data_IF_986285469451
#
_entry.id   IF_986285469451
#
_cell.length_a   1.000
_cell.length_b   1.000
_cell.length_c   1.000
_cell.angle_alpha   90.00
_cell.angle_beta   90.00
_cell.angle_gamma   90.00
#
_symmetry.space_group_name_H-M   'P 1'
#
loop_
_entity.id
_entity.type
_entity.pdbx_description
1 polymer ?
#
# COMPACT_ATOMS: atom_id res chain seq x y z
N UNK A 1 14.11 8.11 -8.08
CA UNK A 1 13.53 6.81 -7.40
C UNK A 1 14.38 5.78 -7.23
N UNK A 2 14.85 5.06 -6.13
CA UNK A 2 15.83 4.09 -5.84
C UNK A 2 15.22 2.40 -6.05
N UNK A 3 15.81 1.67 -5.83
CA UNK A 3 15.67 0.10 -5.73
C UNK A 3 14.90 -0.15 -4.39
N UNK A 4 14.30 -0.96 -4.54
CA UNK A 4 13.74 -1.14 -3.10
C UNK A 4 14.83 -2.24 -2.45
N UNK A 5 15.63 -3.08 -3.65
CA UNK A 5 16.36 -4.55 -3.22
C UNK A 5 18.09 -4.03 -2.69
N UNK A 6 18.54 -2.85 -4.06
CA UNK A 6 19.44 -2.88 -3.58
C UNK A 6 20.06 -1.37 -3.62
N UNK A 7 19.10 -0.72 -3.34
CA UNK A 7 18.82 1.00 -3.35
C UNK A 7 19.96 1.72 -4.19
N UNK A 8 20.21 1.02 -5.07
CA UNK A 8 20.81 1.95 -6.69
C UNK A 8 19.71 2.72 -6.86
N UNK A 9 20.03 3.66 -7.96
CA UNK A 9 18.99 3.98 -8.48
C UNK A 9 18.24 3.56 -9.83
N UNK A 10 17.11 3.30 -9.82
CA UNK A 10 16.50 3.01 -10.52
C UNK A 10 16.34 4.26 -12.00
N UNK A 11 16.19 3.58 -12.69
CA UNK A 11 16.04 4.17 -14.78
C UNK A 11 14.29 3.61 -14.88
N UNK A 12 13.61 4.92 -14.40
CA UNK A 12 12.25 5.01 -14.72
C UNK A 12 11.65 4.86 -16.44
N UNK A 13 10.97 3.31 -16.88
CA UNK A 13 10.51 3.34 -17.65
C UNK A 13 8.84 4.45 -18.54
N UNK A 14 8.92 4.72 -18.97
CA UNK A 14 7.52 6.34 -19.05
C UNK A 14 6.72 5.06 -19.45
N UNK A 15 5.29 5.71 -18.74
CA UNK A 15 4.12 4.59 -18.86
C UNK A 15 4.04 4.70 -20.23
N UNK A 16 3.29 3.03 -21.00
CA UNK A 16 3.29 2.96 -22.19
C UNK A 16 4.32 2.15 -22.60
N UNK A 17 6.29 1.99 -22.11
CA UNK A 17 6.87 1.41 -22.95
C UNK A 17 6.99 0.75 -22.53
N UNK A 18 7.44 -0.43 -23.78
CA UNK A 18 7.29 -1.85 -24.00
C UNK A 18 8.30 -2.60 -22.89
N UNK A 19 9.29 -1.65 -22.00
CA UNK A 19 10.26 -2.49 -21.46
C UNK A 19 10.09 -2.25 -20.04
N UNK A 20 9.72 -3.12 -18.99
CA UNK A 20 9.70 -2.89 -17.99
C UNK A 20 11.16 -1.99 -17.33
N UNK A 21 11.10 -1.91 -15.79
CA UNK A 21 11.48 -0.90 -15.48
C UNK A 21 12.67 -1.61 -14.73
N UNK A 22 13.89 -1.39 -14.98
CA UNK A 22 14.79 -2.56 -14.24
C UNK A 22 15.92 -1.93 -13.29
N UNK A 23 16.40 -2.40 -12.07
CA UNK A 23 17.55 -2.01 -11.56
C UNK A 23 18.55 -2.83 -12.40
N UNK A 24 19.70 -2.14 -13.14
CA UNK A 24 20.88 -2.50 -13.52
C UNK A 24 21.79 -3.01 -12.37
N UNK A 25 21.73 -3.11 -10.78
CA UNK A 25 22.47 -3.82 -10.21
C UNK A 25 21.85 -5.19 -9.29
N UNK A 26 20.39 -5.06 -9.73
CA UNK A 26 20.22 -6.70 -8.92
C UNK A 26 18.54 -7.36 -9.77
N UNK A 27 18.95 -8.20 -9.53
CA UNK A 27 17.00 -8.75 -10.11
C UNK A 27 15.67 -7.74 -10.20
N UNK A 28 15.58 -6.83 -9.55
CA UNK A 28 14.41 -6.12 -9.36
C UNK A 28 14.27 -5.59 -10.81
N UNK A 29 12.77 -5.84 -10.81
CA UNK A 29 12.03 -5.13 -12.28
C UNK A 29 10.93 -4.65 -11.57
N UNK A 30 10.26 -4.08 -12.35
CA UNK A 30 8.75 -3.41 -12.10
C UNK A 30 8.06 -2.56 -13.42
N UNK A 31 6.78 -2.41 -13.75
CA UNK A 31 6.22 -2.75 -15.09
C UNK A 31 6.62 -1.28 -15.29
N UNK A 32 6.56 -0.97 -17.07
CA UNK A 32 6.49 0.16 -17.32
C UNK A 32 5.68 1.39 -16.60
N UNK A 33 5.91 2.39 -16.66
CA UNK A 33 5.15 3.41 -15.74
C UNK A 33 4.26 3.17 -14.64
N UNK A 34 4.97 2.33 -13.82
CA UNK A 34 4.39 2.24 -12.57
C UNK A 34 4.62 2.74 -11.50
N UNK A 35 6.08 3.72 -11.26
CA UNK A 35 6.01 5.29 -10.75
C UNK A 35 5.17 6.21 -11.21
N UNK A 36 5.38 6.34 -12.17
CA UNK A 36 4.48 7.50 -13.16
C UNK A 36 3.02 7.06 -12.30
N UNK A 37 2.47 5.93 -12.37
CA UNK A 37 0.73 6.16 -11.97
C UNK A 37 1.09 5.93 -10.55
N UNK A 38 1.81 5.34 -9.65
CA UNK A 38 1.53 5.48 -8.32
C UNK A 38 1.87 6.88 -7.51
N UNK A 39 2.64 7.73 -8.68
CA UNK A 39 3.00 9.11 -8.08
C UNK A 39 1.69 9.83 -8.19
N UNK A 40 0.90 9.85 -9.67
CA UNK A 40 -0.51 10.39 -10.02
C UNK A 40 -1.40 10.11 -9.16
N UNK A 41 -1.04 8.70 -8.67
CA UNK A 41 -2.51 8.20 -7.24
C UNK A 41 -2.10 9.25 -6.31
N UNK A 42 -0.88 8.98 -5.43
CA UNK A 42 -0.76 10.19 -4.49
C UNK A 42 -1.24 11.37 -4.61
N UNK A 43 -0.38 12.14 -5.72
CA UNK A 43 -0.90 13.52 -6.21
C UNK A 43 -2.37 13.80 -6.12
N UNK A 44 -3.51 12.74 -6.35
CA UNK A 44 -4.75 12.88 -6.87
C UNK A 44 -5.35 12.64 -5.14
N UNK A 45 -4.99 11.98 -4.54
CA UNK A 45 -5.14 11.67 -3.23
C UNK A 45 -5.40 12.47 -1.89
N UNK A 46 -3.93 13.26 -2.27
CA UNK A 46 -3.56 14.28 -1.59
C UNK A 46 -4.41 15.70 -1.66
N UNK A 47 -4.62 15.50 -3.14
CA UNK A 47 -6.02 16.91 -3.36
C UNK A 47 -7.00 16.28 -2.71
N UNK A 48 -7.35 15.08 -3.32
CA UNK A 48 -8.80 14.81 -2.40
C UNK A 48 -8.97 15.11 -0.88
N UNK A 49 -7.70 14.68 -0.42
CA UNK A 49 -7.88 15.28 1.27
C UNK A 49 -8.04 16.68 1.74
N UNK A 50 -7.80 17.49 0.77
CA UNK A 50 -7.57 18.75 0.85
C UNK A 50 -8.86 19.23 0.16
N UNK A 51 -9.76 18.24 -0.86
CA UNK A 51 -10.74 19.22 -1.28
C UNK A 51 -12.28 18.84 -0.30
N UNK A 52 -11.76 17.51 0.31
CA UNK A 52 -13.02 17.82 1.91
C UNK A 52 -12.73 18.44 2.94
N UNK A 53 -11.75 19.24 2.70
CA UNK A 53 -11.06 20.29 4.29
C UNK A 53 -10.39 19.33 5.23
N UNK A 54 -9.51 18.71 5.10
CA UNK A 54 -8.24 18.01 5.74
C UNK A 54 -7.19 19.17 5.80
N UNK A 55 -6.68 19.40 6.76
CA UNK A 55 -5.24 20.75 6.44
C UNK A 55 -4.48 19.97 7.14
N UNK A 56 -4.54 18.90 8.22
CA UNK A 56 -3.11 17.95 8.73
C UNK A 56 -3.59 16.38 8.83
N UNK A 57 -2.63 15.72 8.49
CA UNK A 57 -2.89 14.34 9.03
C UNK A 57 -2.01 14.33 10.32
N UNK A 58 -2.28 12.97 11.52
CA UNK A 58 -1.58 12.24 12.09
C UNK A 58 -1.28 11.26 11.99
N UNK A 59 0.01 10.83 12.14
CA UNK A 59 0.41 9.40 11.77
C UNK A 59 1.69 9.13 13.52
N UNK A 60 1.24 8.03 13.85
CA UNK A 60 1.86 7.85 15.63
C UNK A 60 1.31 9.27 16.31
N UNK A 61 2.14 9.54 16.67
CA UNK A 61 2.04 10.99 17.63
C UNK A 61 2.58 12.01 16.97
N UNK A 62 2.83 12.11 15.80
CA UNK A 62 3.69 13.11 14.07
C UNK A 62 2.37 13.97 14.01
N UNK A 63 2.27 15.22 13.57
CA UNK A 63 0.96 15.79 13.07
C UNK A 63 1.76 16.44 11.78
N UNK A 64 1.24 16.17 10.78
CA UNK A 64 1.80 16.95 9.34
C UNK A 64 0.93 17.52 8.31
N UNK A 65 1.68 19.03 7.81
CA UNK A 65 0.47 19.70 6.32
C UNK A 65 1.11 18.86 5.23
N UNK A 66 2.30 18.11 4.84
CA UNK A 66 2.47 17.43 3.91
C UNK A 66 1.90 16.20 3.86
N UNK A 67 0.82 16.75 2.65
CA UNK A 67 0.05 15.15 2.08
C UNK A 67 0.98 14.58 1.63
N UNK A 68 1.60 14.92 0.90
CA UNK A 68 2.37 14.57 -0.85
C UNK A 68 3.58 13.33 0.08
N UNK A 69 4.33 13.69 1.07
CA UNK A 69 5.22 12.99 1.51
C UNK A 69 4.71 11.89 2.30
N UNK A 70 2.93 12.24 3.24
CA UNK A 70 2.21 11.19 3.50
C UNK A 70 2.20 9.71 2.89
N UNK A 71 1.60 10.61 1.80
CA UNK A 71 0.66 9.55 0.83
C UNK A 71 1.65 9.21 -0.27
N UNK A 72 2.63 8.92 -0.37
CA UNK A 72 3.74 8.78 -1.10
C UNK A 72 4.20 7.04 -1.60
N UNK A 73 4.67 6.43 -2.38
CA UNK A 73 4.63 4.82 -2.64
C UNK A 73 5.53 4.51 -1.17
N UNK A 74 5.82 5.17 -0.58
CA UNK A 74 6.54 4.89 0.58
C UNK A 74 6.77 4.73 2.32
N UNK A 75 5.10 5.56 2.40
CA UNK A 75 4.72 6.18 3.06
C UNK A 75 3.52 5.68 4.14
N UNK A 76 2.41 5.64 3.87
CA UNK A 76 0.85 5.45 4.26
C UNK A 76 0.65 4.72 2.97
N UNK A 77 0.91 5.02 2.01
CA UNK A 77 -0.19 3.99 0.80
C UNK A 77 0.28 2.90 0.93
N UNK A 78 1.13 1.84 1.11
CA UNK A 78 1.15 0.71 1.48
C UNK A 78 -0.08 0.04 2.81
N UNK A 79 -0.26 0.72 3.64
CA UNK A 79 -0.91 0.68 4.28
C UNK A 79 -2.79 1.28 3.88
N UNK A 80 -2.74 2.02 3.50
CA UNK A 80 -3.74 2.39 2.62
C UNK A 80 -4.50 1.00 1.66
N UNK A 81 -3.63 0.70 0.89
CA UNK A 81 -3.67 -0.60 -0.28
C UNK A 81 -4.27 -1.57 0.32
N UNK A 82 -3.51 -1.31 1.93
CA UNK A 82 -3.67 -2.75 2.35
C UNK A 82 -5.13 -2.93 3.22
N UNK A 83 -5.39 -1.91 3.71
CA UNK A 83 -7.12 -1.14 4.46
C UNK A 83 -8.39 -1.24 3.54
N UNK A 84 -7.42 -1.33 2.60
CA UNK A 84 -8.65 -0.80 0.91
C UNK A 84 -9.00 -2.49 0.29
N UNK A 85 -8.08 -3.19 0.58
CA UNK A 85 -8.07 -4.81 0.08
C UNK A 85 -8.49 -5.43 0.96
N UNK A 86 -9.05 -5.48 2.59
CA UNK A 86 -9.30 -5.90 3.29
C UNK A 86 -11.04 -5.56 3.85
N UNK A 87 -10.96 -4.21 3.31
CA UNK A 87 -12.79 -3.61 3.28
C UNK A 87 -13.79 -3.69 2.27
N UNK A 88 -13.23 -4.66 1.54
CA UNK A 88 -13.80 -5.06 0.06
C UNK A 88 -15.69 -5.19 0.25
N UNK A 89 -16.02 -5.67 1.70
CA UNK A 89 -17.41 -5.13 2.07
C UNK A 89 -18.24 -3.98 2.04
N UNK A 90 -17.19 -3.15 2.39
CA UNK A 90 -17.74 -1.49 2.05
C UNK A 90 -17.88 -1.27 0.73
N UNK A 91 -16.93 -1.30 0.10
CA UNK A 91 -15.91 -0.61 -1.20
C UNK A 91 -16.56 -1.79 -2.34
N UNK A 92 -17.65 -1.75 -3.63
CA UNK A 92 -17.71 -2.58 -4.38
C UNK A 92 -17.20 -3.99 -4.83
N UNK A 93 -17.62 -4.75 -5.70
CA UNK A 93 -17.21 -5.59 -6.32
C UNK A 93 -15.84 -5.38 -7.65
N UNK A 94 -15.53 -4.14 -7.88
CA UNK A 94 -14.65 -3.83 -8.61
C UNK A 94 -13.06 -4.03 -7.32
N UNK A 95 -12.90 -4.06 -6.38
CA UNK A 95 -11.63 -3.92 -5.33
C UNK A 95 -10.60 -5.14 -5.70
N UNK A 96 -11.31 -6.18 -6.53
CA UNK A 96 -10.08 -7.31 -6.98
C UNK A 96 -9.25 -6.88 -8.27
N UNK A 97 -10.03 -5.36 -8.77
CA UNK A 97 -9.30 -5.46 -10.14
C UNK A 97 -8.41 -4.23 -9.92
N UNK A 98 -8.16 -3.74 -8.88
CA UNK A 98 -7.06 -2.85 -8.51
C UNK A 98 -5.40 -2.97 -8.81
N UNK A 99 -4.93 -2.49 -9.87
CA UNK A 99 -3.71 -2.84 -10.65
C UNK A 99 -2.48 -2.40 -9.87
N UNK A 100 -2.73 -2.47 -8.40
CA UNK A 100 -1.30 -2.12 -7.30
C UNK A 100 -1.27 -3.23 -6.11
N UNK A 101 0.17 -2.72 -6.46
CA UNK A 101 0.51 -4.13 -4.97
C UNK A 101 1.75 -3.95 -4.51
N UNK A 102 2.32 -4.32 -3.31
CA UNK A 102 3.62 -3.83 -2.63
C UNK A 102 4.34 -5.17 -2.47
N UNK A 103 5.80 -4.10 -3.11
CA UNK A 103 6.86 -4.90 -2.76
C UNK A 103 7.99 -4.82 -1.65
N UNK A 104 8.52 -5.81 -0.68
CA UNK A 104 9.68 -4.99 0.00
C UNK A 104 10.23 -4.18 -0.47
N UNK A 105 10.62 -3.56 0.76
CA UNK A 105 11.50 -1.66 0.79
C UNK A 105 12.00 -1.74 1.87
N UNK A 106 13.38 -1.96 2.21
CA UNK A 106 13.96 -2.04 3.56
C UNK A 106 13.58 -0.27 3.81
N UNK A 107 14.04 0.47 2.92
CA UNK A 107 13.98 1.87 3.30
C UNK A 107 12.56 2.60 3.56
N UNK A 108 11.60 1.68 2.92
CA UNK A 108 10.03 2.20 3.34
C UNK A 108 9.66 2.36 4.28
N UNK A 109 8.66 2.81 5.15
CA UNK A 109 8.37 3.08 6.40
C UNK A 109 7.67 1.72 7.18
N UNK A 110 6.88 1.15 6.09
CA UNK A 110 6.43 0.15 6.42
C UNK A 110 6.94 -1.41 5.82
N UNK A 111 8.64 -1.21 5.98
CA UNK A 111 9.36 -2.20 4.71
C UNK A 111 8.55 -2.62 3.48
N UNK A 112 7.44 -2.16 3.14
CA UNK A 112 7.25 -1.82 1.91
C UNK A 112 6.87 -0.67 1.00
N UNK A 113 6.77 -0.81 0.11
CA UNK A 113 6.54 0.31 -1.05
C UNK A 113 5.00 -0.19 -1.84
N UNK A 114 4.48 0.30 -2.62
CA UNK A 114 3.46 0.58 -3.63
C UNK A 114 4.11 0.60 -5.03
N UNK A 115 3.66 -0.64 -5.81
CA UNK A 115 4.08 -0.68 -7.54
C UNK A 115 2.46 -0.90 -8.00
N UNK A 116 2.80 -0.59 -9.48
CA UNK A 116 1.54 -1.34 -10.02
C UNK A 116 1.88 -2.87 -10.52
N UNK A 117 0.81 -3.40 -10.68
CA UNK A 117 1.02 -4.57 -11.40
C UNK A 117 1.00 -5.09 -12.96
N UNK A 118 1.08 -4.07 -14.06
CA UNK A 118 0.17 -3.75 -15.36
C UNK A 118 1.46 -2.83 -15.63
N UNK A 119 1.48 -2.59 -16.77
CA UNK A 119 2.00 -1.70 -17.91
C UNK A 119 0.83 -1.09 -18.56
N UNK A 120 -0.13 -1.44 -18.53
CA UNK A 120 -1.19 -1.25 -19.44
C UNK A 120 -2.36 -0.31 -18.43
N UNK A 121 -2.34 0.45 -17.73
CA UNK A 121 -2.85 1.66 -17.23
C UNK A 121 -3.48 2.28 -17.78
N UNK A 122 -4.93 1.96 -18.35
CA UNK A 122 -5.85 2.67 -19.09
C UNK A 122 -6.60 3.60 -18.41
N UNK A 123 -7.27 2.84 -17.21
CA UNK A 123 -8.18 3.45 -16.43
C UNK A 123 -7.47 3.04 -14.70
N UNK A 124 -6.99 4.43 -14.02
CA UNK A 124 -6.60 4.54 -13.08
C UNK A 124 -7.68 4.94 -11.80
N UNK A 125 -8.90 5.13 -12.33
CA UNK A 125 -10.26 5.50 -11.22
C UNK A 125 -10.75 4.78 -10.42
N UNK A 126 -10.51 3.27 -10.62
CA UNK A 126 -10.93 2.57 -9.91
C UNK A 126 -10.15 1.93 -8.43
N UNK A 127 -8.84 2.59 -9.21
CA UNK A 127 -7.91 2.66 -7.77
C UNK A 127 -8.01 3.82 -6.79
N UNK A 128 -7.94 4.46 -7.80
CA UNK A 128 -8.17 6.04 -7.03
C UNK A 128 -9.34 6.17 -6.03
N UNK A 129 -10.42 6.04 -6.67
CA UNK A 129 -11.60 5.97 -5.80
C UNK A 129 -11.59 5.11 -4.68
N UNK A 130 -11.21 3.53 -4.88
CA UNK A 130 -10.80 2.95 -3.77
C UNK A 130 -10.46 3.66 -2.15
N UNK A 131 -8.97 3.95 -2.75
CA UNK A 131 -7.93 4.12 -1.65
C UNK A 131 -8.57 5.62 -0.99
N UNK A 132 -9.30 6.43 -1.78
CA UNK A 132 -10.31 7.62 -1.75
C UNK A 132 -11.21 7.10 -0.32
N UNK A 133 -12.28 5.87 -1.12
CA UNK A 133 -12.94 5.95 -0.28
C UNK A 133 -12.69 4.99 1.58
N UNK A 134 -11.53 4.90 1.33
CA UNK A 134 -10.30 4.26 2.75
C UNK A 134 -10.60 5.07 3.39
N UNK A 135 -9.40 6.66 2.87
CA UNK A 135 -9.34 7.49 3.59
C UNK A 135 -10.55 8.58 3.92
N UNK A 136 -11.78 8.63 2.89
CA UNK A 136 -12.61 9.61 3.48
C UNK A 136 -13.45 8.53 4.88
N UNK A 137 -13.67 7.47 4.77
CA UNK A 137 -14.07 5.85 6.02
C UNK A 137 -12.96 6.55 7.46
N UNK A 138 -11.60 6.69 7.25
CA UNK A 138 -10.60 7.38 8.30
C UNK A 138 -10.85 8.30 8.48
N UNK A 139 -11.56 9.50 7.83
CA UNK A 139 -11.40 10.80 7.91
C UNK A 139 -12.59 11.14 9.09
N UNK A 140 -13.91 10.44 8.03
CA UNK A 140 -15.82 10.21 9.02
C UNK A 140 -15.00 9.83 10.71
N UNK A 141 -14.64 8.60 10.25
CA UNK A 141 -14.13 8.01 11.98
C UNK A 141 -13.52 8.61 12.90
N UNK A 142 -12.53 9.71 12.51
CA UNK A 142 -11.39 10.73 13.29
C UNK A 142 -12.66 11.62 13.60
N UNK A 143 -13.28 12.37 12.42
CA UNK A 143 -14.38 13.02 13.07
C UNK A 143 -15.63 12.75 14.17
N UNK A 144 -15.83 11.59 14.02
CA UNK A 144 -16.93 11.09 15.27
C UNK A 144 -16.45 10.97 16.58
N UNK A 145 -14.51 10.72 16.58
CA UNK A 145 -14.35 10.21 17.88
C UNK A 145 -13.49 11.32 18.37
N UNK A 146 -13.48 12.17 17.51
CA UNK A 146 -12.61 13.40 17.88
C UNK A 146 -13.88 14.75 18.14
N UNK A 147 -14.00 14.83 19.68
CA UNK A 147 -15.14 15.29 20.12
C UNK A 147 -15.22 17.06 20.11
N UNK A 148 -13.44 17.32 19.66
CA UNK A 148 -13.25 18.50 19.14
C UNK A 148 -13.75 19.06 17.61
N UNK A 149 -14.33 20.16 17.29
CA UNK A 149 -15.11 20.71 16.18
C UNK A 149 -13.81 20.62 15.04
N UNK A 150 -12.73 19.71 15.59
CA UNK A 150 -11.67 20.41 14.46
C UNK A 150 -11.79 19.16 13.53
N UNK A 151 -12.93 19.23 12.15
CA UNK A 151 -12.80 18.84 10.68
C UNK A 151 -11.90 18.93 9.99
N UNK A 152 -10.52 19.23 10.53
CA UNK A 152 -9.51 19.61 9.87
C UNK A 152 -8.58 18.71 10.03
N UNK A 153 -8.59 17.61 10.92
CA UNK A 153 -7.26 16.61 11.08
C UNK A 153 -7.89 15.15 10.63
N UNK A 154 -7.34 14.11 9.95
CA UNK A 154 -6.93 13.09 9.64
C UNK A 154 -6.25 12.22 9.99
N UNK A 155 -6.99 11.43 11.25
CA UNK A 155 -5.71 10.73 11.91
C UNK A 155 -6.15 9.04 11.44
N UNK A 156 -4.55 9.09 10.83
CA UNK A 156 -4.34 7.29 9.88
C UNK A 156 -3.69 6.49 10.72
N UNK A 157 -3.58 7.06 12.07
CA UNK A 157 -3.66 5.49 13.37
C UNK A 157 -4.76 5.00 12.90
N UNK A 158 -5.88 5.21 12.93
CA UNK A 158 -7.43 4.65 12.70
C UNK A 158 -7.40 4.16 11.06
N UNK A 159 -6.41 3.72 10.43
CA UNK A 159 -6.39 3.13 9.15
C UNK A 159 -5.43 1.57 10.08
N UNK A 160 -5.56 1.59 10.70
CA UNK A 160 -5.16 0.31 11.55
C UNK A 160 -6.79 -0.34 11.26
N UNK A 161 -6.24 -1.74 10.85
CA UNK A 161 -7.45 -2.56 10.20
C UNK A 161 -8.57 -2.28 11.44
N UNK A 162 -9.96 -1.87 10.56
CA UNK A 162 -10.82 -2.00 11.17
C UNK A 162 -11.41 -3.38 11.36
N UNK A 163 -10.72 -4.26 11.42
CA UNK A 163 -10.43 -5.55 11.84
C UNK A 163 -9.34 -5.96 12.72
N UNK A 164 -7.96 -5.28 13.03
CA UNK A 164 -7.21 -5.17 13.63
C UNK A 164 -7.05 -4.92 15.08
N UNK A 165 -8.65 -4.67 15.68
CA UNK A 165 -8.66 -5.18 17.13
C UNK A 165 -8.53 -6.51 17.60
N UNK A 166 -8.20 -7.57 16.01
CA UNK A 166 -7.61 -8.86 16.16
C UNK A 166 -5.96 -9.08 15.37
N UNK A 167 -4.77 -9.28 16.46
CA UNK A 167 -3.68 -8.97 16.08
C UNK A 167 -3.40 -10.02 15.36
N UNK A 168 -4.58 -11.00 14.92
CA UNK A 168 -4.42 -12.47 14.35
C UNK A 168 -4.04 -11.76 12.79
N UNK A 169 -4.49 -11.10 12.12
CA UNK A 169 -4.72 -11.01 10.57
C UNK A 169 -3.23 -10.26 10.31
N UNK A 170 -1.99 -9.83 11.26
CA UNK A 170 -0.80 -9.38 10.60
C UNK A 170 0.08 -10.76 10.77
N UNK A 171 -0.20 -11.70 11.92
CA UNK A 171 0.40 -12.64 11.75
C UNK A 171 -0.28 -13.75 10.25
N UNK A 172 -1.32 -13.71 10.09
CA UNK A 172 -1.47 -14.67 9.11
C UNK A 172 -1.36 -14.10 7.24
N UNK A 173 -0.71 -12.65 7.36
CA UNK A 173 0.10 -12.49 6.11
C UNK A 173 1.49 -13.12 6.00
N UNK A 174 2.20 -13.14 7.31
CA UNK A 174 3.43 -13.46 7.45
C UNK A 174 3.52 -15.06 7.67
N UNK A 175 2.92 -15.58 7.49
CA UNK A 175 2.44 -17.35 7.92
C UNK A 175 2.91 -17.80 6.79
N UNK A 176 2.22 -17.57 5.32
CA UNK A 176 1.85 -18.44 4.44
C UNK A 176 3.20 -18.32 3.01
N UNK A 177 4.31 -17.80 3.88
CA UNK A 177 5.64 -18.20 2.94
C UNK A 177 6.23 -19.22 3.78
N UNK A 178 5.76 -19.31 5.04
CA UNK A 178 6.86 -20.63 5.24
C UNK A 178 6.05 -21.91 5.53
N UNK A 179 5.10 -22.06 5.17
CA UNK A 179 4.31 -23.47 5.09
C UNK A 179 4.97 -24.17 3.54
N UNK A 180 5.04 -23.78 2.62
CA UNK A 180 5.66 -24.42 1.52
C UNK A 180 6.65 -25.06 1.34
N UNK A 181 7.92 -24.75 2.59
CA UNK A 181 9.41 -25.72 2.80
C UNK A 181 9.54 -26.33 3.67
N UNK A 182 8.19 -26.89 4.53
CA UNK A 182 8.20 -28.14 5.51
C UNK A 182 7.80 -29.51 5.16
N UNK A 183 7.57 -29.79 3.47
CA UNK A 183 7.03 -31.03 3.66
C UNK A 183 8.48 -31.87 2.36
N UNK A 184 9.60 -31.56 2.38
CA UNK A 184 10.54 -31.85 1.92
C UNK A 184 11.97 -32.48 3.27
N UNK A 185 11.44 -33.12 4.33
CA UNK A 185 12.43 -34.51 5.05
C UNK A 185 11.61 -34.92 5.64
N UNK A 186 11.74 -36.45 5.75
CA UNK A 186 11.56 -37.22 6.86
C UNK A 186 10.06 -38.32 6.07
N UNK A 187 10.50 -39.38 5.76
CA UNK A 187 11.03 -40.60 6.62
C UNK A 187 11.77 -41.72 5.15
N UNK A 188 12.75 -41.74 5.49
CA UNK A 188 13.30 -43.43 4.86
C UNK A 188 14.02 -43.74 6.12
N UNK A 189 13.97 -45.62 5.89
CA UNK A 189 14.16 -46.61 7.29
C UNK A 189 13.02 -46.64 8.57
N UNK A 190 12.58 -47.85 8.20
CA UNK A 190 13.13 -48.97 8.62
C UNK A 190 11.98 -48.78 10.19
N UNK A 191 11.93 -50.65 11.19
CA UNK A 191 11.61 -51.65 10.81
C UNK A 191 10.72 -52.75 11.42
N UNK A 192 10.53 -53.39 11.03
CA UNK A 192 10.36 -55.12 11.51
C UNK A 192 8.64 -54.80 12.88
N UNK A 193 7.89 -56.36 12.16
CA UNK A 193 7.57 -56.99 13.63
C UNK A 193 7.84 -58.37 12.40
#
# INVERSE_FOLDING_TARGET
MFCPVCSEQLFIENMFSSRDTVCSSCEYKEPAGSAHFVTFTSEVLGRFLKNIGVEKILIGDTETVDFDSVLNAQSILPALLVNAKLNTKSIGSGFNSIPLTTVEDQHAFYKRRVISTTAEITNPSTSIVALAETLFSAHKLTMELSNTKSKRLLNLNLLSPVSASQEQSIHAFSIDEGALNSTKNEKVGGMAI
#
